data_IF_985119521650
#
_entry.id   IF_985119521650
#
_cell.length_a   1.000
_cell.length_b   1.000
_cell.length_c   1.000
_cell.angle_alpha   90.00
_cell.angle_beta   90.00
_cell.angle_gamma   90.00
#
_symmetry.space_group_name_H-M   'P 1'
#
loop_
_entity.id
_entity.type
_entity.pdbx_description
1 polymer ?
#
# COMPACT_ATOMS: atom_id res chain seq x y z
N UNK A 1 -53.22 13.55 38.27
CA UNK A 1 -52.36 14.62 38.08
C UNK A 1 -51.01 13.88 38.30
N UNK A 2 -50.01 14.09 37.55
CA UNK A 2 -48.60 13.47 37.23
C UNK A 2 -48.36 12.67 36.20
N UNK A 3 -48.80 13.00 35.03
CA UNK A 3 -48.13 12.53 33.95
C UNK A 3 -46.63 12.05 33.40
N UNK A 4 -46.33 11.50 33.20
CA UNK A 4 -44.88 10.93 32.68
C UNK A 4 -44.93 11.24 31.00
N UNK A 5 -44.03 12.48 31.01
CA UNK A 5 -43.60 13.10 29.99
C UNK A 5 -42.77 11.80 29.22
N UNK A 6 -42.64 10.89 27.07
CA UNK A 6 -41.90 10.67 26.98
C UNK A 6 -41.22 12.16 26.56
N UNK A 7 -39.69 10.93 26.29
CA UNK A 7 -39.04 12.26 25.36
C UNK A 7 -39.29 12.23 24.06
N UNK A 8 -39.16 12.98 23.16
CA UNK A 8 -39.08 13.22 21.82
C UNK A 8 -38.15 13.03 20.73
N UNK A 9 -38.56 12.32 19.86
CA UNK A 9 -37.20 12.05 18.99
C UNK A 9 -36.16 12.87 18.09
N UNK A 10 -35.13 12.79 18.56
CA UNK A 10 -33.92 13.83 18.02
C UNK A 10 -33.51 13.61 16.68
N UNK A 11 -33.67 15.09 15.57
CA UNK A 11 -33.23 14.53 14.17
C UNK A 11 -32.57 14.08 14.14
N UNK A 12 -32.96 13.81 12.60
CA UNK A 12 -31.88 12.64 11.86
C UNK A 12 -30.61 14.05 10.91
N UNK A 13 -29.77 14.28 11.46
CA UNK A 13 -28.66 14.76 11.27
C UNK A 13 -28.69 13.98 9.81
N UNK A 14 -28.82 14.66 8.39
CA UNK A 14 -27.89 14.16 7.19
C UNK A 14 -26.70 14.86 7.09
N UNK A 15 -25.93 14.33 5.92
CA UNK A 15 -24.71 14.84 5.43
C UNK A 15 -23.44 14.32 6.23
N UNK A 16 -22.71 13.39 6.30
CA UNK A 16 -21.14 13.25 6.93
C UNK A 16 -20.93 12.79 5.43
N UNK A 17 -20.44 14.23 4.39
CA UNK A 17 -19.96 13.25 3.28
C UNK A 17 -18.35 13.06 3.93
N UNK A 18 -17.69 12.13 3.91
CA UNK A 18 -16.40 12.04 4.34
C UNK A 18 -15.21 12.09 2.91
N UNK A 19 -14.73 13.40 2.90
CA UNK A 19 -13.57 13.74 2.58
C UNK A 19 -12.35 13.27 3.29
N UNK A 20 -11.86 12.74 2.39
CA UNK A 20 -10.52 12.06 3.07
C UNK A 20 -9.98 13.21 4.36
N UNK A 21 -9.32 12.43 5.02
CA UNK A 21 -8.60 13.79 6.31
C UNK A 21 -7.49 13.87 5.74
N UNK A 22 -6.68 15.40 6.43
CA UNK A 22 -5.43 15.77 5.84
C UNK A 22 -4.28 15.18 6.86
N UNK A 23 -3.36 14.99 6.72
CA UNK A 23 -1.99 15.11 7.02
C UNK A 23 -1.79 14.98 8.55
N UNK A 24 -2.90 15.83 9.62
CA UNK A 24 -2.95 15.39 11.05
C UNK A 24 -3.66 14.25 11.68
N UNK A 25 -3.99 13.11 11.00
CA UNK A 25 -4.77 12.21 11.53
C UNK A 25 -4.02 10.65 11.71
N UNK A 26 -3.01 10.83 10.66
CA UNK A 26 -2.28 9.64 10.21
C UNK A 26 -1.45 8.72 11.28
N UNK A 27 -1.92 8.96 12.72
CA UNK A 27 -1.41 8.60 13.81
C UNK A 27 -2.10 8.13 15.29
N UNK A 28 -2.98 7.19 15.46
CA UNK A 28 -3.53 6.74 16.46
C UNK A 28 -2.46 5.48 17.13
N UNK A 29 -1.22 5.36 16.64
CA UNK A 29 -0.14 4.36 17.74
C UNK A 29 0.49 5.10 18.28
N UNK A 30 1.01 4.81 19.29
CA UNK A 30 2.02 5.26 20.23
C UNK A 30 3.33 5.28 19.38
N UNK A 31 3.61 6.81 18.76
CA UNK A 31 5.46 6.98 17.93
C UNK A 31 6.08 5.80 18.68
N UNK A 32 6.67 5.19 19.02
CA UNK A 32 7.77 4.75 19.19
C UNK A 32 8.93 4.92 18.16
N UNK A 33 9.71 5.83 18.52
CA UNK A 33 11.06 5.81 17.54
C UNK A 33 11.28 5.38 15.74
N UNK A 34 10.51 6.39 15.03
CA UNK A 34 10.39 6.28 13.70
C UNK A 34 11.92 6.63 13.11
N UNK A 35 12.62 5.54 12.62
CA UNK A 35 14.02 5.66 11.80
C UNK A 35 13.87 6.80 10.53
N UNK A 36 14.85 7.40 10.36
CA UNK A 36 14.68 8.56 9.59
C UNK A 36 16.19 7.83 8.56
N UNK A 37 15.73 7.69 7.24
CA UNK A 37 16.67 7.25 5.96
C UNK A 37 18.02 7.86 6.16
N UNK A 38 19.44 7.40 5.82
CA UNK A 38 20.05 8.42 5.73
C UNK A 38 20.28 8.92 5.36
N UNK A 39 20.14 10.57 5.62
CA UNK A 39 20.10 11.90 4.97
C UNK A 39 21.62 12.25 5.35
N UNK A 40 21.67 12.54 3.31
CA UNK A 40 23.02 13.43 3.63
C UNK A 40 22.61 14.98 4.48
N UNK A 41 23.81 15.25 5.56
CA UNK A 41 23.75 16.62 6.29
C UNK A 41 23.96 17.40 4.60
N UNK A 42 23.18 17.97 4.14
CA UNK A 42 23.37 18.93 3.09
C UNK A 42 23.17 20.19 3.71
N UNK A 43 24.29 21.55 4.04
CA UNK A 43 23.44 23.02 3.95
C UNK A 43 23.61 23.64 2.72
N UNK A 44 22.04 23.87 1.86
CA UNK A 44 22.00 24.09 0.61
C UNK A 44 21.02 23.58 -0.13
N UNK A 45 20.68 23.73 -0.90
CA UNK A 45 19.46 23.38 -1.80
C UNK A 45 19.83 21.76 -2.33
N UNK A 46 17.96 21.18 -2.15
CA UNK A 46 18.58 19.70 -2.49
C UNK A 46 19.41 19.25 -3.54
N UNK A 47 20.50 18.80 -3.58
CA UNK A 47 21.13 18.65 -4.72
C UNK A 47 20.69 17.16 -5.77
N UNK A 48 19.70 16.44 -4.37
CA UNK A 48 19.52 15.22 -5.06
C UNK A 48 18.58 15.38 -6.25
N UNK A 49 19.15 14.86 -7.38
CA UNK A 49 18.58 14.96 -8.74
C UNK A 49 17.14 14.72 -8.65
N UNK A 50 16.54 15.18 -9.57
CA UNK A 50 14.82 14.77 -9.47
C UNK A 50 14.79 13.75 -10.42
N UNK A 51 14.95 12.45 -9.61
CA UNK A 51 14.09 10.95 -9.83
C UNK A 51 12.47 11.29 -10.48
N UNK A 52 13.01 11.78 -11.36
CA UNK A 52 11.49 12.16 -12.37
C UNK A 52 10.73 11.16 -12.07
N UNK A 53 9.53 11.37 -11.38
CA UNK A 53 8.13 10.01 -11.41
C UNK A 53 7.97 10.46 -13.72
N UNK A 54 7.87 11.55 -13.99
CA UNK A 54 7.54 12.00 -15.30
C UNK A 54 9.12 11.84 -16.48
N UNK A 55 10.23 11.38 -15.67
CA UNK A 55 11.25 10.57 -16.79
C UNK A 55 10.98 9.49 -16.65
N UNK A 56 10.14 8.85 -17.26
CA UNK A 56 9.41 8.03 -18.23
C UNK A 56 9.65 8.18 -19.79
N UNK A 57 10.30 9.93 -19.43
CA UNK A 57 11.25 9.99 -20.93
C UNK A 57 11.99 9.22 -21.52
N UNK A 58 12.21 7.93 -21.32
CA UNK A 58 12.68 7.19 -21.65
C UNK A 58 11.99 6.47 -22.37
N UNK A 59 11.60 7.08 -23.48
CA UNK A 59 11.17 6.55 -25.14
C UNK A 59 10.43 5.56 -25.39
N UNK A 60 9.69 4.45 -24.75
CA UNK A 60 9.38 3.48 -25.55
C UNK A 60 7.81 3.30 -24.46
N UNK A 61 7.27 3.97 -23.38
CA UNK A 61 5.77 3.96 -22.73
C UNK A 61 5.08 5.01 -23.23
N UNK A 62 3.72 4.91 -22.96
CA UNK A 62 2.50 5.92 -22.90
C UNK A 62 2.87 6.71 -21.54
N UNK A 63 2.54 8.01 -21.66
CA UNK A 63 2.65 9.03 -20.51
C UNK A 63 1.36 8.95 -19.72
N UNK A 64 1.24 8.72 -18.26
CA UNK A 64 0.48 9.04 -17.18
C UNK A 64 -0.84 9.47 -18.03
N UNK A 65 -0.63 10.91 -19.10
CA UNK A 65 -1.45 11.79 -19.27
C UNK A 65 -1.93 10.82 -20.23
N UNK A 66 -1.41 10.10 -21.52
CA UNK A 66 -1.78 9.49 -22.80
C UNK A 66 -2.74 8.29 -21.99
N UNK A 67 -2.51 7.37 -20.59
CA UNK A 67 -3.14 6.44 -20.07
C UNK A 67 -4.41 7.30 -19.98
N UNK A 68 -4.48 8.23 -19.08
CA UNK A 68 -5.94 8.63 -19.22
C UNK A 68 -7.00 9.55 -20.04
N UNK A 69 -6.22 9.83 -21.11
CA UNK A 69 -6.74 9.91 -22.02
C UNK A 69 -7.56 8.45 -23.03
N UNK A 70 -6.84 7.59 -22.72
CA UNK A 70 -7.20 6.05 -23.30
C UNK A 70 -8.85 5.69 -22.17
N UNK A 71 -8.39 6.19 -20.96
CA UNK A 71 -9.47 5.80 -19.76
C UNK A 71 -10.97 6.62 -20.52
N UNK A 72 -10.56 8.08 -20.45
CA UNK A 72 -11.80 8.59 -21.26
C UNK A 72 -12.42 8.11 -22.34
N UNK A 73 -11.56 7.63 -22.98
CA UNK A 73 -11.82 7.16 -24.33
C UNK A 73 -12.62 5.88 -24.66
N UNK A 74 -12.07 4.91 -23.57
CA UNK A 74 -12.93 3.86 -23.19
C UNK A 74 -14.13 3.36 -22.48
N UNK A 75 -15.32 2.70 -23.05
CA UNK A 75 -16.43 2.84 -22.97
C UNK A 75 -16.77 2.17 -21.22
N UNK A 76 -16.14 1.48 -20.94
CA UNK A 76 -16.54 0.89 -19.85
C UNK A 76 -15.50 1.51 -18.47
N UNK A 77 -14.59 2.17 -18.80
CA UNK A 77 -13.09 2.80 -18.01
C UNK A 77 -13.59 4.50 -17.59
N UNK A 78 -14.28 4.65 -18.76
CA UNK A 78 -14.43 6.02 -18.51
C UNK A 78 -15.27 7.29 -17.48
N UNK A 79 -16.07 6.20 -16.31
CA UNK A 79 -16.64 5.97 -15.23
C UNK A 79 -15.60 6.92 -14.41
N UNK A 80 -14.02 6.15 -14.73
CA UNK A 80 -13.23 6.50 -13.26
C UNK A 80 -11.94 7.76 -14.34
N UNK A 81 -12.60 8.65 -14.96
CA UNK A 81 -11.54 9.80 -16.04
C UNK A 81 -11.72 10.60 -14.63
N UNK A 82 -12.16 10.74 -13.91
CA UNK A 82 -12.25 11.82 -12.74
C UNK A 82 -11.09 11.47 -11.77
N UNK A 83 -11.62 10.48 -11.10
CA UNK A 83 -10.69 9.76 -9.96
C UNK A 83 -9.30 9.55 -11.24
N UNK A 84 -8.71 9.09 -11.82
CA UNK A 84 -7.53 8.71 -12.73
C UNK A 84 -6.63 10.39 -13.02
N UNK A 85 -7.67 11.19 -13.63
CA UNK A 85 -7.04 12.70 -13.72
C UNK A 85 -6.33 13.18 -12.12
N UNK A 86 -7.41 13.14 -11.00
CA UNK A 86 -7.26 13.50 -9.70
C UNK A 86 -5.76 12.71 -9.46
N UNK A 87 -5.53 11.69 -10.27
CA UNK A 87 -4.09 10.61 -9.47
C UNK A 87 -2.93 10.76 -10.13
N UNK A 88 -3.60 10.99 -11.33
CA UNK A 88 -2.51 11.62 -12.20
C UNK A 88 -1.90 12.73 -12.20
N UNK A 89 -2.79 14.49 -11.23
CA UNK A 89 -2.13 15.43 -11.37
C UNK A 89 -1.51 15.11 -9.44
N UNK A 90 -2.00 14.57 -8.49
CA UNK A 90 -1.22 13.88 -7.37
C UNK A 90 0.06 13.92 -7.77
N UNK A 91 0.02 12.71 -8.71
CA UNK A 91 1.43 12.04 -8.82
C UNK A 91 2.79 13.29 -9.34
N UNK A 92 2.28 14.15 -10.38
CA UNK A 92 3.34 14.94 -10.58
C UNK A 92 3.25 15.85 -9.15
N UNK A 93 2.38 16.47 -8.56
CA UNK A 93 2.54 17.37 -7.53
C UNK A 93 3.40 16.81 -6.60
N UNK A 94 3.28 15.80 -6.10
CA UNK A 94 4.37 14.91 -5.31
C UNK A 94 5.81 14.74 -6.00
N UNK A 95 5.47 14.79 -7.05
CA UNK A 95 7.25 14.66 -7.28
C UNK A 95 7.94 15.74 -7.00
N UNK A 96 7.83 16.88 -6.84
CA UNK A 96 8.19 17.49 -6.37
C UNK A 96 8.09 17.74 -4.86
N UNK A 97 7.70 17.04 -4.12
CA UNK A 97 7.73 17.10 -2.62
C UNK A 97 8.75 16.61 -1.83
N UNK A 98 9.22 17.04 -0.69
CA UNK A 98 10.31 16.67 -0.16
C UNK A 98 10.06 16.71 1.99
N UNK A 99 10.41 16.44 2.70
CA UNK A 99 10.01 15.36 3.87
C UNK A 99 11.63 16.71 4.57
N UNK A 100 11.41 17.46 5.36
CA UNK A 100 12.00 18.51 6.23
C UNK A 100 12.49 17.73 7.71
N UNK A 101 13.10 17.05 7.78
CA UNK A 101 13.64 16.98 9.53
C UNK A 101 14.46 18.06 10.03
N UNK A 102 13.77 18.78 11.40
CA UNK A 102 14.61 19.64 11.92
C UNK A 102 15.03 18.21 13.30
N UNK A 103 16.86 19.08 13.85
CA UNK A 103 16.81 18.37 15.00
C UNK A 103 18.00 19.09 15.48
N UNK A 104 18.69 18.49 16.36
CA UNK A 104 20.00 19.04 17.43
C UNK A 104 21.09 18.05 16.89
N UNK A 105 22.30 18.54 16.31
CA UNK A 105 23.63 17.28 16.48
C UNK A 105 23.88 17.51 18.04
N UNK A 106 24.08 16.84 19.01
CA UNK A 106 24.42 16.42 19.94
C UNK A 106 26.29 16.49 19.97
N UNK A 107 27.36 15.71 18.92
CA UNK A 107 28.49 15.80 19.07
C UNK A 107 28.87 17.20 18.76
N UNK A 108 28.07 17.56 17.53
CA UNK A 108 28.32 18.95 16.86
C UNK A 108 27.83 20.69 17.91
N UNK A 109 26.68 20.05 18.79
CA UNK A 109 26.39 21.15 19.35
C UNK A 109 25.30 21.93 18.41
N UNK A 110 24.54 21.90 17.47
CA UNK A 110 24.87 22.51 16.35
C UNK A 110 23.11 22.32 15.71
N UNK A 111 22.28 23.03 15.60
CA UNK A 111 20.97 22.38 14.78
C UNK A 111 21.35 21.84 14.01
N UNK A 112 20.49 20.43 13.48
CA UNK A 112 20.67 19.51 12.37
C UNK A 112 19.09 20.26 11.41
N UNK A 113 19.97 20.22 10.16
CA UNK A 113 18.18 19.78 9.21
C UNK A 113 18.19 19.15 7.98
N UNK A 114 17.73 17.73 8.04
CA UNK A 114 18.07 16.59 6.85
C UNK A 114 16.67 17.25 6.10
N UNK A 115 16.91 17.03 4.78
CA UNK A 115 15.75 17.53 3.79
C UNK A 115 16.11 15.89 3.00
N UNK A 116 15.10 15.07 2.91
CA UNK A 116 14.84 13.72 2.16
C UNK A 116 13.69 14.18 0.89
N UNK A 117 13.86 13.42 -0.14
CA UNK A 117 12.72 13.14 -1.11
C UNK A 117 11.27 12.77 -0.65
N UNK A 118 10.26 13.15 -0.64
CA UNK A 118 9.00 12.82 -0.53
C UNK A 118 8.40 10.93 -0.72
N UNK A 119 8.56 10.37 -0.13
CA UNK A 119 8.68 8.95 -0.16
C UNK A 119 7.02 8.13 -0.34
N UNK A 120 6.39 7.84 -1.55
CA UNK A 120 5.00 7.05 -1.46
C UNK A 120 5.71 5.36 -2.32
N UNK A 121 4.53 4.73 -2.68
CA UNK A 121 4.55 3.32 -3.23
C UNK A 121 5.14 3.31 -4.54
N UNK A 122 4.95 4.52 -5.51
CA UNK A 122 5.24 4.48 -6.35
C UNK A 122 6.66 5.29 -6.94
N UNK A 123 7.65 5.28 -5.86
CA UNK A 123 9.04 5.95 -5.82
C UNK A 123 9.93 5.07 -6.18
N UNK A 124 10.83 5.14 -6.61
CA UNK A 124 11.99 3.99 -6.65
C UNK A 124 12.49 3.56 -5.56
N UNK A 125 12.83 4.66 -4.63
CA UNK A 125 13.03 4.38 -2.97
C UNK A 125 12.35 3.54 -2.41
N UNK A 126 10.74 3.90 -2.33
CA UNK A 126 10.35 2.24 -1.63
C UNK A 126 10.58 1.23 -2.68
N UNK A 127 10.04 1.19 -3.64
CA UNK A 127 10.62 -0.16 -4.11
C UNK A 127 11.90 -0.94 -4.06
N UNK A 128 12.79 0.15 -3.92
CA UNK A 128 14.15 -0.27 -3.18
C UNK A 128 13.72 -1.05 -1.42
N UNK A 129 13.25 -0.03 -1.02
CA UNK A 129 13.48 -0.27 0.30
C UNK A 129 12.22 -1.64 0.52
N UNK A 130 11.07 -2.05 -0.36
CA UNK A 130 10.55 -3.57 0.09
C UNK A 130 11.53 -4.44 -0.90
N UNK A 131 12.02 -4.37 -2.01
CA UNK A 131 13.31 -5.52 -2.23
C UNK A 131 14.45 -5.56 -0.84
N UNK A 132 14.82 -4.50 -0.33
CA UNK A 132 15.74 -5.15 0.88
C UNK A 132 15.37 -5.50 1.86
N UNK A 133 14.22 -5.53 2.34
CA UNK A 133 13.00 -6.14 2.99
C UNK A 133 12.51 -7.42 2.38
N UNK A 134 12.49 -8.04 0.98
CA UNK A 134 12.60 -9.50 1.28
C UNK A 134 13.99 -9.78 0.84
N UNK A 135 15.23 -9.66 0.79
CA UNK A 135 16.22 -10.22 1.00
C UNK A 135 16.18 -11.21 2.39
N UNK A 136 15.52 -10.17 3.31
CA UNK A 136 15.40 -10.58 4.76
C UNK A 136 14.60 -11.97 4.99
N UNK A 137 13.72 -11.91 4.05
CA UNK A 137 12.63 -12.96 4.05
C UNK A 137 13.50 -14.14 3.66
N UNK A 138 14.28 -13.62 2.28
CA UNK A 138 14.90 -14.71 1.45
C UNK A 138 15.67 -15.60 2.89
N UNK A 139 16.63 -14.75 3.39
CA UNK A 139 17.42 -15.33 4.60
C UNK A 139 17.06 -16.58 5.25
N UNK A 140 15.95 -15.70 5.66
CA UNK A 140 15.02 -16.55 6.65
C UNK A 140 14.32 -17.78 5.96
N UNK A 141 13.68 -17.94 5.09
CA UNK A 141 13.12 -18.82 3.73
C UNK A 141 14.33 -20.01 3.79
N UNK A 142 15.31 -19.40 3.71
CA UNK A 142 16.50 -21.02 3.71
C UNK A 142 16.53 -21.24 4.45
N UNK A 143 16.47 -20.98 5.80
CA UNK A 143 16.61 -21.66 7.64
C UNK A 143 15.01 -22.21 7.83
N UNK A 144 14.14 -21.71 6.92
CA UNK A 144 12.73 -22.62 7.34
C UNK A 144 11.58 -22.86 6.03
N UNK A 145 12.69 -23.56 4.83
CA UNK A 145 12.22 -24.64 4.39
C UNK A 145 11.02 -25.44 4.90
N UNK A 146 9.39 -25.27 3.95
CA UNK A 146 9.19 -26.06 4.44
C UNK A 146 7.45 -26.51 2.79
N UNK A 147 6.90 -27.27 2.93
CA UNK A 147 5.54 -26.42 2.18
C UNK A 147 5.07 -25.10 1.88
N UNK A 148 4.55 -24.78 0.83
CA UNK A 148 4.06 -23.35 1.03
C UNK A 148 2.49 -23.49 0.03
N UNK A 149 1.48 -22.62 0.32
CA UNK A 149 0.73 -22.91 -0.05
C UNK A 149 -0.01 -21.84 -0.96
N UNK A 150 0.35 -21.16 -2.45
CA UNK A 150 -0.34 -20.27 -2.98
C UNK A 150 -1.53 -20.22 -2.66
N UNK A 151 -2.58 -18.94 -2.34
CA UNK A 151 -3.89 -18.92 -2.12
C UNK A 151 -3.94 -17.80 -3.31
N UNK A 152 -4.81 -17.84 -4.21
CA UNK A 152 -5.33 -16.40 -5.03
C UNK A 152 -6.62 -16.88 -4.91
N UNK A 153 -7.17 -15.12 -4.69
CA UNK A 153 -8.55 -14.86 -4.33
C UNK A 153 -8.97 -14.18 -5.35
N UNK A 154 -10.03 -13.92 -5.94
CA UNK A 154 -10.56 -13.52 -7.05
C UNK A 154 -12.10 -12.64 -6.29
N UNK A 155 -12.37 -12.05 -6.78
CA UNK A 155 -13.87 -11.85 -6.82
C UNK A 155 -14.98 -11.29 -7.96
N UNK A 156 -16.02 -11.09 -8.18
CA UNK A 156 -16.75 -10.75 -9.27
C UNK A 156 -15.91 -9.70 -10.26
N UNK A 157 -16.01 -9.92 -11.75
CA UNK A 157 -16.13 -8.86 -12.65
C UNK A 157 -17.27 -8.01 -13.32
N UNK A 158 -17.46 -7.13 -13.27
CA UNK A 158 -18.94 -6.70 -14.44
C UNK A 158 -18.63 -7.76 -15.57
N UNK A 159 -19.96 -8.38 -15.17
CA UNK A 159 -20.20 -9.45 -16.53
C UNK A 159 -21.66 -9.75 -16.40
N UNK A 160 -21.74 -10.76 -17.11
CA UNK A 160 -23.57 -11.69 -16.96
C UNK A 160 -23.56 -12.69 -15.37
N UNK A 161 -22.46 -13.51 -14.86
CA UNK A 161 -22.01 -13.88 -13.75
C UNK A 161 -22.61 -13.36 -12.60
N UNK A 162 -21.49 -11.52 -12.63
CA UNK A 162 -21.95 -11.00 -11.44
C UNK A 162 -23.48 -10.37 -11.41
N UNK A 163 -24.15 -10.10 -12.16
CA UNK A 163 -25.45 -9.71 -12.44
C UNK A 163 -26.57 -10.66 -11.84
N UNK A 164 -26.08 -11.92 -12.00
CA UNK A 164 -26.80 -12.75 -12.21
C UNK A 164 -26.77 -13.50 -10.73
N UNK A 165 -25.89 -13.00 -9.65
CA UNK A 165 -25.46 -13.98 -8.70
C UNK A 165 -25.70 -12.90 -7.50
N UNK A 166 -25.49 -11.39 -8.15
CA UNK A 166 -25.60 -10.19 -7.08
C UNK A 166 -26.43 -9.27 -7.85
N UNK A 167 -27.56 -9.18 -8.68
CA UNK A 167 -28.31 -8.99 -9.11
C UNK A 167 -27.65 -7.52 -9.47
N UNK A 168 -26.53 -7.24 -9.76
CA UNK A 168 -25.98 -6.19 -10.19
C UNK A 168 -24.38 -6.18 -10.78
N UNK A 169 -24.16 -5.41 -11.92
CA UNK A 169 -22.70 -5.02 -12.28
C UNK A 169 -21.67 -4.64 -10.45
N UNK A 170 -20.72 -5.47 -10.44
CA UNK A 170 -19.58 -4.82 -9.80
C UNK A 170 -18.91 -4.27 -10.03
N UNK A 171 -18.53 -3.35 -9.75
CA UNK A 171 -17.44 -2.32 -10.03
C UNK A 171 -16.25 -2.62 -9.43
N UNK A 172 -14.94 -1.95 -10.30
CA UNK A 172 -13.80 -1.83 -9.35
C UNK A 172 -13.55 -1.80 -8.27
N UNK A 173 -14.34 -0.74 -7.87
CA UNK A 173 -13.79 0.03 -6.42
C UNK A 173 -14.83 -1.09 -5.37
N UNK A 174 -15.96 -1.59 -5.84
CA UNK A 174 -16.90 -2.71 -4.93
C UNK A 174 -15.90 -4.00 -4.78
N UNK A 175 -15.02 -4.15 -5.95
CA UNK A 175 -14.48 -5.36 -6.00
C UNK A 175 -13.27 -5.47 -4.45
N UNK A 176 -12.62 -4.25 -5.01
CA UNK A 176 -12.00 -3.92 -3.48
C UNK A 176 -12.61 -4.18 -2.11
N UNK A 177 -13.31 -3.71 -2.04
CA UNK A 177 -14.30 -3.55 -0.95
C UNK A 177 -14.64 -5.01 -0.46
N UNK A 178 -15.28 -6.04 -1.51
CA UNK A 178 -15.55 -7.30 -1.26
C UNK A 178 -14.17 -8.00 -0.73
N UNK A 179 -12.86 -7.71 -1.49
CA UNK A 179 -11.64 -8.48 -1.73
C UNK A 179 -11.40 -8.44 -0.42
N UNK A 180 -11.79 -7.21 0.38
CA UNK A 180 -11.32 -6.71 2.07
C UNK A 180 -11.77 -7.63 2.72
N UNK A 181 -12.95 -7.50 2.95
CA UNK A 181 -13.54 -7.96 4.05
C UNK A 181 -14.19 -9.21 3.98
N UNK A 182 -13.95 -10.17 2.55
CA UNK A 182 -13.92 -11.21 2.28
C UNK A 182 -12.36 -11.96 3.16
N UNK A 183 -11.17 -11.06 2.77
CA UNK A 183 -10.07 -11.24 3.78
C UNK A 183 -9.82 -11.50 5.20
N UNK A 184 -10.74 -10.07 5.21
CA UNK A 184 -10.75 -10.05 6.83
C UNK A 184 -11.42 -11.18 7.48
N UNK A 185 -12.41 -11.50 7.06
CA UNK A 185 -13.18 -12.94 7.74
C UNK A 185 -12.41 -14.13 7.46
N UNK A 186 -12.12 -14.67 6.21
CA UNK A 186 -11.00 -15.90 5.74
C UNK A 186 -9.71 -15.67 6.70
N UNK A 187 -9.43 -14.75 6.83
CA UNK A 187 -8.49 -14.48 7.52
C UNK A 187 -8.28 -14.98 9.36
N UNK A 188 -9.53 -14.73 9.56
CA UNK A 188 -10.02 -15.55 10.96
C UNK A 188 -10.16 -16.81 11.12
N UNK A 189 -10.61 -17.37 10.04
CA UNK A 189 -10.56 -19.29 9.54
C UNK A 189 -9.52 -19.42 9.42
N UNK A 190 -8.81 -18.77 8.59
CA UNK A 190 -7.01 -19.55 8.59
C UNK A 190 -6.30 -19.46 9.79
N UNK A 191 -6.36 -17.89 10.80
CA UNK A 191 -5.89 -18.31 11.82
C UNK A 191 -6.79 -19.34 13.03
N UNK A 192 -7.59 -19.70 12.94
CA UNK A 192 -8.30 -21.25 13.59
C UNK A 192 -7.92 -22.06 13.13
N UNK A 193 -7.53 -22.59 11.81
CA UNK A 193 -7.38 -23.79 11.32
C UNK A 193 -5.91 -23.92 11.14
N UNK A 194 -4.93 -23.20 10.82
CA UNK A 194 -3.67 -23.06 10.77
C UNK A 194 -2.71 -21.74 11.58
N UNK A 195 -2.90 -21.76 12.56
CA UNK A 195 -2.71 -21.69 14.03
C UNK A 195 -0.95 -21.03 13.70
N UNK A 196 -0.69 -19.61 14.09
CA UNK A 196 0.81 -19.59 13.45
C UNK A 196 0.88 -19.31 12.44
N UNK A 197 0.29 -19.99 11.27
CA UNK A 197 0.77 -19.88 9.90
C UNK A 197 1.32 -18.52 9.91
N UNK A 198 2.86 -18.07 9.79
CA UNK A 198 3.46 -17.14 8.37
C UNK A 198 3.07 -17.26 7.44
N UNK A 199 2.57 -15.74 6.99
CA UNK A 199 1.75 -15.58 5.72
C UNK A 199 2.32 -14.03 5.04
N UNK A 200 2.37 -13.98 3.71
CA UNK A 200 2.54 -12.77 2.82
C UNK A 200 1.25 -12.85 1.69
N UNK A 201 0.63 -11.50 1.97
CA UNK A 201 -0.46 -11.41 0.85
C UNK A 201 0.25 -9.77 -0.13
N UNK A 202 -0.41 -9.80 -1.07
CA UNK A 202 -0.04 -8.94 -1.88
C UNK A 202 -1.47 -8.74 -3.14
N UNK A 203 -2.01 -7.64 -3.23
CA UNK A 203 -3.11 -7.54 -3.94
C UNK A 203 -2.15 -6.71 -5.23
N UNK A 204 -2.84 -7.70 -6.54
CA UNK A 204 -2.46 -7.06 -8.09
C UNK A 204 -3.33 -6.89 -8.60
N UNK A 205 -3.70 -5.59 -10.06
CA UNK A 205 -3.93 -6.17 -10.38
C UNK A 205 -4.55 -7.06 -11.78
N UNK A 206 -5.50 -7.60 -12.30
CA UNK A 206 -5.37 -8.82 -13.17
C UNK A 206 -5.92 -7.57 -14.63
N UNK A 207 -5.25 -8.04 -16.20
CA UNK A 207 -5.74 -7.11 -16.77
C UNK A 207 -7.06 -6.73 -17.11
N UNK A 208 -7.79 -6.63 -16.83
CA UNK A 208 -8.85 -5.95 -16.59
C UNK A 208 -9.32 -4.85 -15.10
N UNK A 209 -8.09 -4.76 -14.98
CA UNK A 209 -7.75 -3.95 -13.86
C UNK A 209 -8.54 -3.91 -11.91
N UNK A 210 -9.43 -4.89 -12.54
CA UNK A 210 -10.26 -5.95 -11.06
C UNK A 210 -8.56 -6.30 -10.24
N UNK A 211 -8.94 -6.01 -8.76
CA UNK A 211 -8.04 -7.03 -7.81
C UNK A 211 -7.83 -8.06 -8.20
N UNK A 212 -7.13 -8.42 -7.56
CA UNK A 212 -6.61 -10.10 -6.88
C UNK A 212 -5.31 -10.11 -5.54
N UNK A 213 -5.69 -11.19 -5.24
CA UNK A 213 -5.27 -10.97 -3.86
C UNK A 213 -4.18 -12.10 -3.96
N UNK A 214 -2.85 -12.27 -4.23
CA UNK A 214 -2.13 -13.50 -3.85
C UNK A 214 -1.88 -13.70 -2.24
N UNK A 215 -2.19 -14.98 -1.64
CA UNK A 215 -1.92 -15.24 -0.21
C UNK A 215 -0.53 -15.70 -0.07
N UNK A 216 0.96 -15.99 0.43
CA UNK A 216 1.64 -17.49 0.51
C UNK A 216 1.38 -17.64 1.88
N UNK A 217 0.92 -18.57 2.14
CA UNK A 217 1.16 -19.39 3.59
C UNK A 217 2.42 -19.85 3.28
N UNK A 218 3.33 -20.08 4.13
CA UNK A 218 4.29 -21.10 4.44
C UNK A 218 4.23 -22.15 5.15
N UNK A 219 2.88 -22.74 5.06
CA UNK A 219 3.03 -24.34 5.21
C UNK A 219 1.72 -24.89 3.93
N UNK A 220 1.37 -25.88 4.05
CA UNK A 220 0.67 -27.00 3.46
C UNK A 220 -0.90 -26.50 3.93
N UNK A 221 -2.41 -26.10 3.19
CA UNK A 221 -3.55 -26.31 3.10
C UNK A 221 -3.84 -27.30 2.93
N UNK A 222 -4.72 -28.10 4.06
CA UNK A 222 -5.63 -29.44 4.11
C UNK A 222 -6.56 -29.39 3.28
N UNK A 223 -6.67 -30.45 1.87
CA UNK A 223 -7.89 -29.96 0.80
C UNK A 223 -9.52 -30.19 1.79
N UNK A 224 -9.37 -30.44 2.56
CA UNK A 224 -10.86 -30.15 3.40
C UNK A 224 -10.95 -28.96 3.93
N UNK A 225 -9.72 -27.83 4.43
CA UNK A 225 -10.32 -26.91 5.09
C UNK A 225 -9.71 -26.14 3.29
N UNK A 226 -9.24 -26.74 2.23
CA UNK A 226 -9.83 -25.94 0.65
C UNK A 226 -10.54 -26.08 0.55
N UNK A 227 -11.21 -27.17 0.68
CA UNK A 227 -13.12 -26.65 0.17
C UNK A 227 -13.15 -26.34 1.23
N UNK A 228 -13.66 -25.89 2.09
CA UNK A 228 -13.90 -25.44 3.17
C UNK A 228 -14.16 -23.57 2.76
N UNK A 229 -12.67 -23.56 2.59
CA UNK A 229 -12.74 -22.11 2.05
C UNK A 229 -13.28 -21.32 1.01
N UNK A 230 -13.25 -22.55 -0.20
CA UNK A 230 -14.08 -22.15 -1.44
C UNK A 230 -15.35 -22.01 -1.34
N UNK A 231 -15.97 -23.00 -0.70
CA UNK A 231 -17.76 -23.06 -0.28
C UNK A 231 -17.33 -21.54 0.73
N UNK A 232 -16.95 -21.30 2.11
CA UNK A 232 -16.99 -19.88 2.58
C UNK A 232 -16.86 -18.81 1.56
N UNK A 233 -16.05 -18.61 0.75
CA UNK A 233 -15.71 -17.48 -0.08
C UNK A 233 -17.01 -17.17 -1.04
N UNK A 234 -17.91 -18.67 -2.03
CA UNK A 234 -18.38 -18.48 -2.77
C UNK A 234 -19.63 -18.18 -2.37
N UNK A 235 -20.06 -19.05 -1.20
CA UNK A 235 -21.55 -19.28 -0.81
C UNK A 235 -21.95 -18.36 0.61
N UNK A 236 -20.92 -18.26 1.47
CA UNK A 236 -21.14 -17.29 3.25
C UNK A 236 -20.86 -16.11 2.83
N UNK A 237 -19.78 -14.94 2.55
CA UNK A 237 -18.93 -14.10 1.79
C UNK A 237 -19.75 -13.39 0.69
N UNK A 238 -19.81 -14.06 -0.09
CA UNK A 238 -20.61 -14.05 -2.26
C UNK A 238 -19.37 -12.50 -2.19
N UNK A 239 -18.29 -13.69 -2.33
CA UNK A 239 -17.26 -12.67 -2.19
C UNK A 239 -16.28 -13.27 -3.94
N UNK A 240 -16.89 -14.09 -4.53
CA UNK A 240 -16.52 -14.74 -5.87
C UNK A 240 -17.41 -15.79 -5.97
N UNK A 241 -17.08 -16.49 -7.44
CA UNK A 241 -17.60 -17.96 -7.77
C UNK A 241 -17.14 -19.22 -6.93
N UNK A 242 -17.93 -20.09 -6.60
CA UNK A 242 -16.98 -21.01 -5.71
C UNK A 242 -15.68 -21.93 -6.79
N UNK A 243 -16.15 -21.93 -8.75
CA UNK A 243 -15.23 -22.56 -9.27
C UNK A 243 -13.79 -21.54 -9.58
N UNK A 244 -13.65 -20.21 -9.45
CA UNK A 244 -12.72 -19.21 -9.82
C UNK A 244 -12.69 -18.59 -8.94
N UNK A 245 -12.91 -18.26 -7.72
CA UNK A 245 -13.02 -17.10 -6.89
C UNK A 245 -11.70 -17.63 -5.82
N UNK A 246 -11.53 -18.70 -6.02
CA UNK A 246 -10.31 -19.16 -5.07
C UNK A 246 -9.94 -20.28 -5.56
N UNK A 247 -8.18 -20.23 -5.91
CA UNK A 247 -7.68 -21.30 -6.09
C UNK A 247 -6.79 -21.33 -5.35
N UNK A 248 -5.89 -22.79 -5.07
CA UNK A 248 -4.73 -22.94 -4.33
C UNK A 248 -3.53 -23.69 -5.31
N UNK A 249 -2.65 -23.34 -5.10
CA UNK A 249 -1.30 -23.96 -5.41
C UNK A 249 -0.36 -24.47 -4.52
N UNK A 250 -0.15 -25.63 -4.12
CA UNK A 250 0.87 -26.16 -3.16
C UNK A 250 2.52 -26.23 -3.83
N UNK A 251 3.20 -25.72 -3.18
CA UNK A 251 4.72 -26.11 -3.54
C UNK A 251 4.96 -27.15 -2.43
N UNK A 252 5.78 -27.88 -2.66
CA UNK A 252 6.91 -28.82 -1.97
C UNK A 252 8.20 -28.35 -1.71
N UNK A 253 9.01 -28.76 -0.44
CA UNK A 253 10.46 -28.21 -1.12
C UNK A 253 10.71 -28.37 -1.87
N UNK A 254 10.12 -30.22 -2.63
CA UNK A 254 11.42 -30.51 -3.96
C UNK A 254 11.18 -29.77 -4.74
N UNK A 255 9.54 -28.90 -5.20
CA UNK A 255 9.37 -28.44 -6.14
C UNK A 255 10.44 -26.73 -6.39
N UNK A 256 11.53 -26.68 -5.72
CA UNK A 256 11.88 -25.83 -5.14
C UNK A 256 11.26 -24.43 -6.08
N UNK A 257 11.08 -23.36 -4.67
CA UNK A 257 11.10 -21.77 -4.37
C UNK A 257 12.65 -21.79 -4.34
N UNK A 258 13.82 -21.94 -5.67
CA UNK A 258 15.00 -21.43 -5.67
C UNK A 258 15.08 -20.00 -4.59
N UNK A 259 14.65 -19.03 -5.12
CA UNK A 259 14.30 -17.83 -4.48
C UNK A 259 12.77 -17.56 -4.33
N UNK A 260 12.49 -17.22 -3.18
CA UNK A 260 11.16 -16.38 -2.17
C UNK A 260 10.99 -15.00 -2.78
N UNK A 261 12.16 -14.35 -2.69
CA UNK A 261 12.15 -12.57 -3.20
C UNK A 261 11.96 -12.66 -4.58
N UNK A 262 12.82 -13.89 -5.52
CA UNK A 262 12.00 -13.31 -6.93
C UNK A 262 10.24 -13.80 -7.50
N UNK A 263 10.27 -14.68 -6.77
CA UNK A 263 8.89 -14.90 -6.60
C UNK A 263 7.92 -14.04 -6.21
N UNK A 264 7.87 -13.83 -5.29
CA UNK A 264 6.78 -12.59 -4.33
C UNK A 264 7.28 -11.01 -5.24
N UNK A 265 8.56 -10.92 -5.74
CA UNK A 265 8.78 -9.54 -6.36
C UNK A 265 7.94 -9.96 -7.90
N UNK A 266 7.64 -10.54 -8.33
CA UNK A 266 6.78 -11.02 -9.97
C UNK A 266 5.20 -10.44 -9.52
N UNK A 267 4.90 -10.16 -8.74
CA UNK A 267 3.48 -10.23 -7.52
C UNK A 267 3.83 -8.82 -7.37
N UNK A 268 4.44 -8.06 -6.62
CA UNK A 268 4.42 -6.67 -6.06
C UNK A 268 5.02 -6.04 -6.92
N UNK A 269 5.78 -6.61 -8.27
CA UNK A 269 6.50 -5.44 -9.29
C UNK A 269 5.17 -4.92 -10.15
N UNK A 270 4.46 -5.30 -10.26
CA UNK A 270 2.92 -4.90 -10.73
C UNK A 270 2.00 -3.82 -10.86
N UNK A 271 2.79 -3.32 -9.02
CA UNK A 271 2.13 -2.27 -8.45
C UNK A 271 2.78 -1.04 -8.43
N UNK A 272 4.22 -1.22 -9.35
CA UNK A 272 5.32 -0.11 -9.65
C UNK A 272 5.01 0.34 -10.68
N UNK A 273 4.94 1.92 -11.16
CA UNK A 273 5.04 2.76 -12.41
C UNK A 273 5.70 2.47 -13.32
N UNK A 274 7.22 1.83 -12.89
CA UNK A 274 7.98 1.57 -13.64
C UNK A 274 8.95 -0.01 -12.97
N UNK A 275 8.46 -0.79 -13.67
CA UNK A 275 9.67 -2.35 -13.54
C UNK A 275 10.71 -2.06 -13.91
N UNK A 276 12.19 -1.62 -13.16
CA UNK A 276 13.08 -1.38 -13.92
C UNK A 276 13.95 -2.54 -12.75
N UNK A 277 13.81 -4.08 -13.76
CA UNK A 277 14.05 -4.92 -13.17
C UNK A 277 14.19 -5.56 -14.41
N UNK A 278 15.00 -6.58 -14.62
CA UNK A 278 15.61 -7.45 -15.67
C UNK A 278 14.21 -8.53 -16.43
N UNK A 279 13.25 -8.41 -15.45
CA UNK A 279 11.74 -9.38 -16.04
C UNK A 279 10.59 -8.40 -16.86
N UNK A 280 10.60 -6.97 -16.61
CA UNK A 280 9.79 -6.24 -18.03
C UNK A 280 9.77 -4.76 -17.43
N UNK A 281 10.12 -4.02 -18.44
CA UNK A 281 9.80 -2.48 -18.43
C UNK A 281 8.82 -2.05 -19.27
N UNK A 282 7.47 -2.87 -18.84
CA UNK A 282 6.01 -2.79 -19.30
C UNK A 282 5.83 -1.13 -18.51
N UNK A 283 5.30 -0.13 -19.54
CA UNK A 283 4.44 1.00 -18.73
C UNK A 283 3.15 0.55 -18.48
N UNK A 284 2.76 1.13 -17.54
CA UNK A 284 0.97 0.78 -17.25
C UNK A 284 0.12 0.78 -18.44
N UNK A 285 -0.95 -0.16 -18.25
CA UNK A 285 -2.20 -0.28 -19.50
C UNK A 285 -3.03 0.64 -18.47
N UNK A 286 -4.13 1.31 -18.85
CA UNK A 286 -5.06 2.24 -18.68
C UNK A 286 -6.31 2.07 -17.54
N UNK A 287 -5.92 0.40 -17.75
CA UNK A 287 -6.51 -0.82 -16.42
C UNK A 287 -5.67 -0.55 -15.34
N UNK A 288 -4.31 -0.92 -14.96
CA UNK A 288 -3.46 -0.38 -14.17
C UNK A 288 -3.69 0.90 -13.41
N UNK A 289 -3.75 1.58 -14.27
CA UNK A 289 -3.63 3.41 -14.34
C UNK A 289 -4.95 3.63 -13.26
N UNK A 290 -5.96 3.09 -13.71
CA UNK A 290 -7.07 2.93 -12.89
C UNK A 290 -7.29 2.18 -11.47
N UNK A 291 -6.64 0.99 -11.59
CA UNK A 291 -6.34 0.27 -10.26
C UNK A 291 -5.73 1.09 -9.41
N UNK A 292 -4.44 1.80 -9.65
CA UNK A 292 -3.38 2.59 -8.95
C UNK A 292 -4.66 3.74 -8.56
N UNK A 293 -5.22 4.19 -8.72
CA UNK A 293 -6.06 5.42 -8.84
C UNK A 293 -7.09 5.14 -7.84
N UNK A 294 -7.71 3.92 -7.94
CA UNK A 294 -8.79 3.66 -6.70
C UNK A 294 -7.78 3.42 -5.33
N UNK A 295 -6.56 2.74 -5.48
CA UNK A 295 -5.81 2.09 -4.32
C UNK A 295 -5.30 3.75 -4.13
N UNK A 296 -5.33 4.85 -4.34
CA UNK A 296 -4.77 5.99 -3.64
C UNK A 296 -6.25 6.33 -3.07
N UNK A 297 -7.37 6.54 -3.81
CA UNK A 297 -8.58 7.24 -2.94
C UNK A 297 -9.12 6.43 -1.90
N UNK A 298 -8.89 4.88 -2.30
CA UNK A 298 -9.68 4.03 -0.72
C UNK A 298 -8.31 3.82 0.19
N UNK A 299 -7.28 4.29 -0.07
CA UNK A 299 -5.66 4.17 1.01
C UNK A 299 -5.66 2.08 1.22
N UNK A 300 -6.14 1.79 0.42
CA UNK A 300 -5.57 0.50 -0.13
C UNK A 300 -4.25 0.31 0.05
N UNK A 301 -4.11 -1.11 1.14
CA UNK A 301 -2.50 -1.93 1.18
C UNK A 301 -2.47 -2.79 0.28
N UNK A 302 -1.71 -2.46 -0.74
CA UNK A 302 -1.20 -3.72 -1.71
C UNK A 302 -0.27 -5.04 -1.20
N UNK A 303 0.57 -4.54 -0.19
CA UNK A 303 1.66 -5.79 0.46
C UNK A 303 1.30 -5.51 2.15
N UNK A 304 1.29 -6.79 2.77
CA UNK A 304 1.37 -7.01 4.06
C UNK A 304 1.84 -8.60 4.75
N UNK A 305 2.93 -8.62 5.07
CA UNK A 305 3.56 -10.02 6.00
C UNK A 305 2.77 -10.07 7.15
N UNK A 306 2.26 -11.07 7.37
CA UNK A 306 2.08 -11.50 9.01
C UNK A 306 2.86 -10.91 10.30
N UNK A 307 2.55 -10.58 11.20
CA UNK A 307 3.35 -10.41 12.27
C UNK A 307 4.83 -10.75 12.58
N UNK A 308 5.01 -12.09 12.55
CA UNK A 308 6.24 -12.73 12.65
C UNK A 308 6.76 -12.85 11.29
N UNK A 309 6.51 -12.28 10.29
CA UNK A 309 7.24 -12.20 8.78
C UNK A 309 7.84 -10.68 8.89
N UNK A 310 7.31 -9.48 9.55
CA UNK A 310 7.07 -8.50 9.74
C UNK A 310 8.36 -7.97 11.00
N UNK A 311 8.47 -8.86 11.41
CA UNK A 311 9.83 -9.29 12.80
C UNK A 311 10.73 -9.44 11.91
N UNK A 312 11.01 -10.45 11.05
CA UNK A 312 12.15 -10.91 10.34
C UNK A 312 12.65 -10.09 9.35
N UNK A 313 11.10 -8.98 8.74
CA UNK A 313 11.29 -8.66 7.33
C UNK A 313 11.28 -6.88 7.82
N UNK A 314 12.06 -6.69 9.49
CA UNK A 314 12.54 -5.06 10.08
C UNK A 314 13.80 -5.08 9.21
N UNK A 315 14.06 -4.04 9.59
CA UNK A 315 15.63 -3.42 9.24
C UNK A 315 16.20 -3.34 10.54
N UNK A 316 17.22 -4.23 10.53
CA UNK A 316 18.32 -3.49 11.76
C UNK A 316 18.09 -1.78 12.31
N UNK A 317 17.90 -1.24 13.65
CA UNK A 317 18.08 0.25 13.95
C UNK A 317 19.46 0.42 13.70
N UNK A 318 20.19 1.04 12.88
CA UNK A 318 21.22 1.53 13.52
C UNK A 318 21.17 2.48 14.27
N UNK A 319 21.40 2.69 15.66
CA UNK A 319 21.54 3.41 16.70
C UNK A 319 22.78 4.67 15.67
N UNK A 320 21.79 5.70 15.49
CA UNK A 320 22.66 7.14 15.26
C UNK A 320 22.24 7.97 16.58
N UNK A 321 22.51 8.17 17.44
CA UNK A 321 22.17 9.05 18.45
C UNK A 321 22.25 10.30 18.36
N UNK A 322 23.60 10.56 17.67
CA UNK A 322 24.12 11.53 17.35
C UNK A 322 23.43 13.11 17.11
N UNK A 323 22.15 12.69 16.65
CA UNK A 323 20.96 13.63 16.10
C UNK A 323 19.95 13.77 16.91
N UNK A 324 19.35 14.44 17.74
CA UNK A 324 18.35 14.46 18.21
C UNK A 324 17.27 15.20 17.77
N UNK A 325 16.27 14.21 17.09
CA UNK A 325 15.54 14.85 16.14
C UNK A 325 13.98 15.32 16.79
N UNK A 326 13.22 16.41 16.52
CA UNK A 326 12.60 17.14 17.35
C UNK A 326 11.25 17.60 16.04
N UNK A 327 11.72 17.53 15.09
CA UNK A 327 10.45 18.02 14.25
C UNK A 327 10.47 17.29 12.88
N UNK A 328 9.42 17.20 12.09
CA UNK A 328 9.15 16.84 10.78
C UNK A 328 8.18 17.55 10.15
N UNK A 329 8.34 18.11 9.11
CA UNK A 329 7.63 18.36 8.31
C UNK A 329 7.46 18.23 6.86
N UNK A 330 6.40 17.97 5.85
CA UNK A 330 6.93 17.86 4.41
C UNK A 330 6.46 18.90 3.63
N UNK A 331 6.76 19.52 2.76
CA UNK A 331 6.80 20.70 1.81
C UNK A 331 6.30 20.58 0.41
N UNK A 332 5.70 20.45 0.08
CA UNK A 332 5.10 20.85 -1.56
C UNK A 332 4.86 21.76 -2.28
N UNK A 333 4.71 21.87 -3.75
CA UNK A 333 4.61 22.95 -4.48
C UNK A 333 2.62 23.17 -4.54
N UNK A 334 1.98 24.54 -4.41
CA UNK A 334 0.89 24.45 -4.17
C UNK A 334 0.13 24.37 -5.53
N UNK A 335 -0.88 23.75 -5.72
CA UNK A 335 -1.51 23.76 -7.50
C UNK A 335 -1.31 24.61 -7.67
N UNK A 336 -0.91 25.37 -9.21
CA UNK A 336 -1.19 26.09 -9.85
C UNK A 336 -0.78 27.48 -9.53
N UNK A 337 0.39 27.79 -8.71
CA UNK A 337 1.10 28.61 -7.82
C UNK A 337 2.62 28.31 -7.86
N UNK A 338 3.70 29.04 -7.81
CA UNK A 338 5.18 28.45 -7.39
C UNK A 338 5.23 28.74 -6.15
N UNK A 339 4.21 28.91 -5.43
CA UNK A 339 4.68 28.73 -3.48
C UNK A 339 4.74 27.29 -3.27
N UNK A 340 5.52 27.21 -1.96
CA UNK A 340 5.70 26.39 -1.25
C UNK A 340 5.05 25.85 -0.11
N UNK A 341 4.33 24.85 0.13
CA UNK A 341 3.37 24.81 1.76
C UNK A 341 4.28 24.19 2.13
N UNK A 342 5.03 24.67 3.64
CA UNK A 342 4.86 23.25 4.78
C UNK A 342 3.63 22.65 5.22
N UNK A 343 4.09 21.60 5.70
CA UNK A 343 2.96 21.01 6.21
C UNK A 343 3.42 20.08 7.71
N UNK A 344 3.25 20.45 8.90
CA UNK A 344 3.88 20.17 9.99
C UNK A 344 3.51 18.70 10.18
N UNK A 345 4.43 17.63 10.33
CA UNK A 345 3.82 15.96 10.35
C UNK A 345 3.72 15.59 12.03
N UNK A 346 4.50 15.96 12.60
CA UNK A 346 5.17 15.79 14.20
C UNK A 346 6.21 16.62 14.63
N UNK A 347 6.23 16.87 16.04
CA UNK A 347 6.63 17.14 16.72
C UNK A 347 6.93 16.95 18.03
N UNK A 348 7.90 17.00 18.78
CA UNK A 348 8.45 16.70 20.10
C UNK A 348 8.40 18.03 21.03
N UNK A 349 7.37 17.58 22.15
CA UNK A 349 7.39 18.83 23.24
C UNK A 349 8.31 19.20 24.15
N UNK A 350 8.92 17.79 24.30
CA UNK A 350 9.44 17.41 25.50
C UNK A 350 11.05 17.57 24.75
N UNK A 351 11.68 18.65 25.22
CA UNK A 351 13.21 19.02 25.23
C UNK A 351 13.59 18.33 26.17
N UNK A 352 14.81 17.52 26.03
CA UNK A 352 15.36 16.64 27.27
C UNK A 352 16.43 17.84 28.18
N UNK A 353 16.33 17.79 29.57
CA UNK A 353 16.66 19.04 30.61
C UNK A 353 18.16 18.95 30.22
N UNK A 354 18.83 17.76 30.08
CA UNK A 354 20.40 17.62 29.05
C UNK A 354 21.00 18.42 28.00
N UNK A 355 19.85 19.13 27.28
CA UNK A 355 19.89 20.33 26.04
C UNK A 355 20.50 21.28 26.56
N UNK A 356 21.39 22.01 25.90
CA UNK A 356 22.13 22.99 26.24
C UNK A 356 21.14 24.48 26.13
N UNK A 357 19.90 24.26 25.86
CA UNK A 357 19.09 25.72 25.20
C UNK A 357 18.02 26.00 26.26
N UNK A 358 18.08 25.65 27.80
CA UNK A 358 17.66 26.40 28.85
C UNK A 358 18.15 27.80 28.70
#
# INVERSE_FOLDING_TARGET
>A
MKGATAPAPGTADADKEYAQARPGEASRRPCEAGWVPSLHLASGRCPLGSYRLTHTEDEKGPSLLSLHRQVQRDRTLRKYAQITWQYVTYLKQIEKACFIISGYDLQENRSATAVGQYIHRWTEVYRKRQLARLYKLDDWWKENKGPVTMLTLTTYQDGEYSRSMKGEAVSIEESFEILRDGWDKLSKILRKYLPEVPYIWVVEPHKTGYPHRHVILFTEVPPDLQDKIKRLWAEKYCAGSLDHGVDFTTRTPDEDIECLRNYLMKYIAKGFISTGSKFTETPWTKEELVYNAIIWKKKCRTFQPSRALQTVMKKEKKENDAVWWFQGESEFEEPGTDERVRYLMWERFYIPDWLPFR
#
